data_IF_225567032956
#
_entry.id   IF_225567032956
#
_cell.length_a   1.000
_cell.length_b   1.000
_cell.length_c   1.000
_cell.angle_alpha   90.00
_cell.angle_beta   90.00
_cell.angle_gamma   90.00
#
_symmetry.space_group_name_H-M   'P 1'
#
loop_
_entity.id
_entity.type
_entity.pdbx_description
1 polymer ?
#
# COMPACT_ATOMS: atom_id res chain seq x y z
N UNK A 1 -13.96 -3.88 5.22
CA UNK A 1 -13.34 -3.00 4.87
C UNK A 1 -12.48 -3.50 6.55
N UNK A 2 -11.17 -3.50 5.69
CA UNK A 2 -9.71 -3.75 6.81
C UNK A 2 -9.72 -3.14 8.05
N UNK A 3 -9.50 -3.64 9.33
CA UNK A 3 -9.39 -2.87 10.32
C UNK A 3 -8.03 -3.17 11.40
N UNK A 4 -7.78 -2.18 11.62
CA UNK A 4 -6.26 -2.17 12.93
C UNK A 4 -6.13 -3.63 12.97
N UNK A 5 -4.82 -3.75 12.43
CA UNK A 5 -4.13 -5.44 13.05
C UNK A 5 -4.83 -6.38 11.89
N UNK A 6 -5.08 -6.18 10.78
CA UNK A 6 -5.52 -7.16 10.01
C UNK A 6 -4.06 -7.26 9.43
N UNK A 7 -4.39 -8.59 8.95
CA UNK A 7 -3.20 -8.42 7.92
C UNK A 7 -3.75 -9.26 6.26
N UNK A 8 -3.68 -8.75 5.13
CA UNK A 8 -4.46 -8.87 4.13
C UNK A 8 -3.09 -9.81 3.44
N UNK A 9 -3.29 -10.85 2.87
CA UNK A 9 -2.70 -11.49 2.25
C UNK A 9 -2.91 -11.64 0.44
N UNK A 10 -1.89 -11.52 -0.16
CA UNK A 10 -2.14 -11.32 -1.43
C UNK A 10 -2.07 -12.41 -2.66
N UNK A 11 -2.72 -13.03 -2.84
CA UNK A 11 -2.17 -14.40 -3.97
C UNK A 11 -0.77 -13.98 -5.31
N UNK A 12 -0.42 -15.26 -5.05
CA UNK A 12 0.48 -14.67 -6.29
C UNK A 12 0.27 -14.48 -7.79
N UNK A 13 0.40 -13.35 -8.66
CA UNK A 13 -0.59 -13.76 -9.68
C UNK A 13 -0.11 -11.82 -10.35
N UNK A 14 -0.59 -11.52 -11.47
CA UNK A 14 -0.33 -10.48 -12.10
C UNK A 14 -1.96 -9.34 -11.75
N UNK A 15 -1.92 -8.29 -11.19
CA UNK A 15 -2.65 -7.41 -10.96
C UNK A 15 -2.42 -6.47 -11.83
N UNK A 16 -3.90 -5.79 -12.13
CA UNK A 16 -3.64 -4.73 -12.87
C UNK A 16 -3.36 -3.55 -11.71
N UNK A 17 -3.91 -2.03 -11.99
CA UNK A 17 -3.53 -0.98 -11.12
C UNK A 17 -4.58 -0.26 -11.57
N UNK A 18 -4.39 1.37 -10.62
CA UNK A 18 -5.43 2.39 -10.42
C UNK A 18 -5.98 1.97 -9.31
N UNK A 19 -5.44 0.92 -8.22
CA UNK A 19 -6.22 0.79 -6.80
C UNK A 19 -5.76 2.31 -6.35
N UNK A 20 -7.05 2.88 -5.72
CA UNK A 20 -7.37 4.10 -4.86
C UNK A 20 -8.28 3.13 -3.83
N UNK A 21 -7.34 3.90 -2.59
CA UNK A 21 -8.20 3.16 -1.21
C UNK A 21 -7.76 4.81 -0.22
N UNK A 22 -9.00 5.40 -0.15
CA UNK A 22 -9.08 6.84 0.62
C UNK A 22 -8.53 5.78 2.45
N UNK A 23 -7.76 6.49 3.40
CA UNK A 23 -8.33 6.33 4.90
C UNK A 23 -8.17 4.81 5.50
N UNK A 24 -7.05 4.19 4.63
CA UNK A 24 -6.42 2.72 5.43
C UNK A 24 -5.84 3.27 6.95
N UNK A 25 -6.37 2.87 7.40
CA UNK A 25 -5.92 3.73 9.52
C UNK A 25 -5.62 2.55 10.20
N UNK A 26 -4.51 1.74 10.44
CA UNK A 26 -4.52 0.91 11.64
C UNK A 26 -4.43 1.62 12.66
N UNK A 27 -3.80 1.22 14.27
CA UNK A 27 -3.84 1.64 15.21
C UNK A 27 -2.22 1.68 15.64
N UNK A 28 -1.82 2.54 16.96
CA UNK A 28 -0.35 2.50 17.62
C UNK A 28 -0.49 1.02 18.00
N UNK A 29 0.57 0.26 17.30
CA UNK A 29 0.80 -1.07 17.66
C UNK A 29 0.17 -1.97 16.86
N UNK A 30 -0.69 -1.61 16.10
CA UNK A 30 -1.87 -2.35 15.72
C UNK A 30 -1.99 -2.03 13.84
N UNK A 31 -0.76 -2.29 13.47
CA UNK A 31 -0.73 -1.46 11.95
C UNK A 31 -1.96 -2.69 10.99
N UNK A 32 -2.61 -1.91 9.91
CA UNK A 32 -2.94 -2.68 8.81
C UNK A 32 -1.44 -3.32 8.18
N UNK A 33 -1.39 -4.35 7.93
CA UNK A 33 -0.49 -5.20 6.88
C UNK A 33 -1.09 -5.51 5.90
N UNK A 34 -0.49 -5.08 4.19
CA UNK A 34 -0.77 -5.75 3.20
C UNK A 34 0.26 -6.38 2.31
N UNK A 35 0.91 -7.42 2.14
CA UNK A 35 1.82 -8.39 1.77
C UNK A 35 1.50 -9.83 0.93
N UNK A 36 2.54 -10.16 0.18
CA UNK A 36 2.44 -11.28 -0.42
C UNK A 36 1.92 -12.21 0.43
N UNK A 37 1.20 -13.23 0.04
CA UNK A 37 1.21 -14.53 0.70
C UNK A 37 2.33 -15.44 0.07
N UNK A 38 2.82 -15.27 -0.88
CA UNK A 38 4.42 -15.77 -0.74
C UNK A 38 5.66 -14.57 -1.43
N UNK A 39 6.55 -14.56 -0.41
CA UNK A 39 7.74 -13.60 -0.88
C UNK A 39 8.61 -13.81 -1.66
N UNK A 40 8.24 -15.10 -1.83
CA UNK A 40 9.24 -16.02 -3.44
C UNK A 40 8.55 -15.96 -4.52
N UNK A 41 7.52 -15.66 -4.06
CA UNK A 41 6.17 -16.01 -5.83
C UNK A 41 5.54 -14.45 -5.32
N UNK A 42 6.04 -13.22 -5.73
CA UNK A 42 5.11 -11.91 -5.07
C UNK A 42 3.95 -11.35 -6.28
N UNK A 43 2.57 -11.02 -5.79
CA UNK A 43 2.19 -10.17 -6.67
C UNK A 43 2.74 -9.08 -7.56
N UNK A 44 2.49 -8.85 -8.55
CA UNK A 44 2.67 -7.97 -9.53
C UNK A 44 1.69 -7.16 -9.58
N UNK A 45 1.58 -5.78 -9.55
CA UNK A 45 0.78 -4.79 -10.32
C UNK A 45 1.52 -4.30 -11.48
N UNK A 46 0.66 -4.32 -12.55
CA UNK A 46 1.63 -3.72 -13.86
C UNK A 46 0.11 -3.68 -14.76
N UNK A 47 0.55 -2.70 -15.77
CA UNK A 47 -0.35 -2.09 -17.16
C UNK A 47 -1.55 -1.27 -16.96
N UNK A 48 -0.92 -0.56 -15.83
CA UNK A 48 -1.56 0.28 -15.49
C UNK A 48 -0.79 1.49 -15.75
N UNK A 49 -1.85 3.13 -15.57
CA UNK A 49 -0.76 4.09 -14.85
C UNK A 49 -0.10 4.39 -13.49
N UNK A 50 -1.17 4.25 -12.31
CA UNK A 50 -0.49 3.75 -11.30
C UNK A 50 -1.02 2.28 -10.39
N UNK A 51 0.15 2.13 -9.77
CA UNK A 51 0.04 0.71 -9.13
C UNK A 51 -1.02 1.03 -8.34
N UNK A 52 -0.53 0.78 -6.74
CA UNK A 52 -1.18 1.44 -5.92
C UNK A 52 -1.35 2.85 -5.39
N UNK A 53 -2.33 3.72 -4.63
CA UNK A 53 -2.62 4.71 -4.40
C UNK A 53 -3.45 4.85 -3.15
N UNK A 54 -3.02 4.91 -1.53
CA UNK A 54 -3.47 5.40 -0.95
C UNK A 54 -3.29 6.89 -0.27
N UNK A 55 -4.49 7.41 -0.17
CA UNK A 55 -4.42 8.76 0.35
C UNK A 55 -4.79 8.79 1.81
N UNK A 56 -4.22 9.39 2.74
CA UNK A 56 -3.90 9.66 4.07
C UNK A 56 -3.99 8.60 4.64
N UNK A 57 -3.15 7.09 4.47
CA UNK A 57 -2.71 6.18 5.02
C UNK A 57 -2.30 6.78 7.05
N UNK A 58 -2.47 5.61 7.78
CA UNK A 58 -1.87 5.58 8.90
C UNK A 58 -1.74 4.56 9.78
N UNK A 59 -0.39 3.83 10.16
CA UNK A 59 -0.28 2.49 10.68
C UNK A 59 -0.46 1.55 9.71
N UNK A 60 0.59 2.00 8.43
CA UNK A 60 0.19 0.67 7.70
C UNK A 60 1.49 0.35 6.49
N UNK A 61 1.63 -1.07 6.87
CA UNK A 61 2.78 -1.83 6.21
C UNK A 61 3.00 -2.69 4.68
N UNK A 62 3.54 -2.02 4.21
CA UNK A 62 3.65 -2.92 2.82
C UNK A 62 4.47 -3.40 2.44
N UNK A 63 4.24 -5.09 2.38
CA UNK A 63 4.99 -6.39 1.72
C UNK A 63 5.26 -6.97 1.49
N UNK A 64 6.51 -6.77 0.48
CA UNK A 64 6.73 -8.07 -0.82
C UNK A 64 6.03 -7.86 -2.23
N UNK A 65 5.79 -6.51 -2.52
CA UNK A 65 5.26 -6.48 -3.50
C UNK A 65 5.87 -5.67 -4.52
N UNK A 66 5.48 -6.53 -6.00
CA UNK A 66 6.48 -5.96 -7.12
C UNK A 66 5.49 -4.69 -7.88
N UNK A 67 5.98 -3.72 -8.44
CA UNK A 67 5.34 -2.40 -9.56
C UNK A 67 5.74 -2.41 -10.73
N UNK A 68 5.40 -3.10 -11.76
CA UNK A 68 6.27 -3.14 -12.76
C UNK A 68 5.79 -2.66 -14.58
N UNK A 69 6.15 -1.63 -15.10
CA UNK A 69 5.82 -1.00 -16.54
C UNK A 69 4.45 -0.78 -16.26
N UNK A 70 4.39 0.34 -15.07
CA UNK A 70 3.42 1.87 -14.35
C UNK A 70 3.78 2.40 -15.55
N UNK A 71 3.10 3.48 -16.22
CA UNK A 71 3.42 4.47 -17.18
C UNK A 71 3.02 6.00 -16.16
N UNK A 72 3.13 5.91 -14.55
CA UNK A 72 2.88 7.01 -13.24
C UNK A 72 3.74 6.04 -12.55
N UNK A 73 3.33 6.78 -11.11
CA UNK A 73 3.56 6.03 -10.08
C UNK A 73 3.11 4.62 -9.70
N UNK A 74 4.05 4.04 -9.27
CA UNK A 74 4.07 2.42 -8.96
C UNK A 74 3.44 2.53 -7.72
N UNK A 75 3.57 3.71 -6.45
CA UNK A 75 3.34 3.28 -5.70
C UNK A 75 2.99 5.08 -5.22
N UNK A 76 1.57 5.55 -5.12
CA UNK A 76 1.54 6.81 -4.35
C UNK A 76 1.05 6.81 -2.44
N UNK A 77 1.34 7.56 -2.12
CA UNK A 77 1.13 7.76 -0.62
C UNK A 77 1.04 8.62 -0.63
N UNK A 78 0.06 9.63 0.42
CA UNK A 78 0.16 11.08 0.06
C UNK A 78 -0.91 11.51 1.71
N UNK A 79 -1.22 12.62 2.09
CA UNK A 79 -1.73 13.39 3.31
C UNK A 79 -3.19 13.01 2.74
N UNK A 80 -3.67 12.90 1.38
CA UNK A 80 -5.06 13.55 0.89
C UNK A 80 -5.21 15.09 1.16
N UNK A 81 -4.41 15.77 1.16
CA UNK A 81 -4.63 17.23 1.06
C UNK A 81 -4.89 17.55 2.35
N UNK A 82 -4.57 17.07 3.79
CA UNK A 82 -4.86 17.09 5.11
C UNK A 82 -3.15 18.04 5.65
N UNK A 83 -2.90 19.04 5.82
CA UNK A 83 -1.68 19.75 6.60
C UNK A 83 -2.06 19.63 8.43
N UNK A 84 -0.58 19.52 8.75
CA UNK A 84 -0.17 19.00 9.48
C UNK A 84 -0.43 19.64 10.72
N UNK A 85 -1.24 19.92 11.03
CA UNK A 85 -1.42 20.49 12.65
C UNK A 85 -2.20 19.81 13.28
N UNK A 86 -2.84 18.66 12.63
CA UNK A 86 -3.40 17.26 13.46
C UNK A 86 -3.00 16.21 12.91
N UNK A 87 -3.11 15.06 13.73
CA UNK A 87 -2.53 13.84 13.89
C UNK A 87 -3.04 12.93 12.66
N UNK A 88 -4.05 14.01 11.63
CA UNK A 88 -4.81 13.44 10.12
C UNK A 88 -4.00 13.08 8.99
N UNK A 89 -2.87 13.65 8.87
CA UNK A 89 -2.20 13.10 8.01
C UNK A 89 -1.21 11.67 7.74
N UNK A 90 -0.53 11.42 6.73
CA UNK A 90 0.02 10.41 6.53
C UNK A 90 0.94 9.84 7.06
N UNK A 91 1.00 8.64 8.45
CA UNK A 91 2.06 8.65 8.90
C UNK A 91 2.63 7.01 9.45
N UNK A 92 3.52 6.74 10.30
CA UNK A 92 3.75 5.41 10.90
C UNK A 92 3.37 4.61 9.65
N UNK A 93 3.92 4.83 8.58
CA UNK A 93 3.96 3.41 7.21
C UNK A 93 5.35 3.24 7.67
N UNK A 94 4.80 1.67 7.01
CA UNK A 94 6.75 0.74 7.00
C UNK A 94 6.72 0.27 5.62
N UNK A 95 7.28 0.67 4.41
CA UNK A 95 7.65 -0.42 3.08
C UNK A 95 9.04 -1.29 3.37
N UNK A 96 8.51 -2.61 3.42
CA UNK A 96 9.25 -3.73 3.23
C UNK A 96 9.33 -4.91 2.13
N UNK A 97 10.90 -4.62 1.01
CA UNK A 97 10.92 -5.11 0.10
C UNK A 97 9.91 -5.31 -0.61
N UNK A 98 9.97 -3.91 -1.29
CA UNK A 98 8.72 -3.26 -2.47
C UNK A 98 10.00 -3.60 -3.54
N UNK A 99 9.40 -3.68 -4.10
CA UNK A 99 10.52 -3.79 -5.76
C UNK A 99 9.29 -2.88 -6.83
N UNK A 100 10.17 -2.13 -7.80
CA UNK A 100 9.81 -1.02 -9.04
C UNK A 100 11.07 -1.66 -9.96
N UNK A 101 10.27 -2.24 -11.09
CA UNK A 101 10.70 -2.76 -12.41
C UNK A 101 10.43 -2.70 -13.43
#
# INVERSE_FOLDING_TARGET
>A
AAQPGDRLLLAAGTYGGGFHFPTVRGAPGWPIIIAAADPKNPPVFRAAKTGLHLSNPAHVELHDLVFEQLSDNGLNLDDGGRYADDDTGAHHIVLRRLHSR
#
